data_IF_944423937503
#
_entry.id   IF_944423937503
#
_cell.length_a   1.000
_cell.length_b   1.000
_cell.length_c   1.000
_cell.angle_alpha   90.00
_cell.angle_beta   90.00
_cell.angle_gamma   90.00
#
_symmetry.space_group_name_H-M   'P 1'
#
loop_
_entity.id
_entity.type
_entity.pdbx_description
1 polymer ?
#
# COMPACT_ATOMS: atom_id res chain seq x y z
N UNK A 1 7.14 -7.32 17.43
CA UNK A 1 7.90 -5.84 17.43
C UNK A 1 7.52 -5.22 18.81
N UNK A 2 6.60 -5.25 19.64
CA UNK A 2 6.59 -5.12 20.46
C UNK A 2 7.46 -5.75 22.58
N UNK A 3 7.19 -7.05 21.63
CA UNK A 3 8.25 -7.71 22.76
C UNK A 3 9.50 -7.58 22.77
N UNK A 4 9.92 -7.22 21.57
CA UNK A 4 11.79 -6.34 21.81
C UNK A 4 11.97 -5.22 22.68
N UNK A 5 10.71 -4.50 22.91
CA UNK A 5 10.78 -3.37 23.36
C UNK A 5 9.97 -3.03 24.37
N UNK A 6 10.10 -3.47 25.64
CA UNK A 6 9.11 -3.31 26.37
C UNK A 6 9.64 -2.08 27.30
N UNK A 7 8.72 -1.03 27.35
CA UNK A 7 7.89 0.52 27.42
C UNK A 7 8.78 1.21 27.05
N UNK A 8 8.76 1.08 25.70
CA UNK A 8 9.22 2.07 24.68
C UNK A 8 8.29 2.18 23.47
N UNK A 9 8.45 3.43 23.27
CA UNK A 9 7.15 3.96 22.43
C UNK A 9 7.53 4.17 20.85
N UNK A 10 7.17 3.89 20.05
CA UNK A 10 7.82 3.78 18.47
C UNK A 10 6.97 5.07 17.39
N UNK A 11 7.50 6.40 17.61
CA UNK A 11 6.86 6.94 16.82
C UNK A 11 6.83 7.41 15.43
N UNK A 12 5.77 7.09 14.33
CA UNK A 12 6.19 7.34 13.11
C UNK A 12 5.21 8.75 12.39
N UNK A 13 6.11 9.41 12.17
CA UNK A 13 5.84 10.74 11.70
C UNK A 13 6.16 10.48 10.09
N UNK A 14 4.57 10.60 9.08
CA UNK A 14 4.80 10.48 7.51
C UNK A 14 4.12 12.03 7.43
N UNK A 15 4.98 12.56 6.89
CA UNK A 15 5.19 14.07 5.89
C UNK A 15 4.72 13.77 4.54
N UNK A 16 3.55 14.37 3.59
CA UNK A 16 3.23 14.14 2.44
C UNK A 16 3.86 15.31 1.86
N UNK A 17 4.74 15.31 0.63
CA UNK A 17 5.63 16.28 0.27
C UNK A 17 4.68 16.94 -1.12
N UNK A 18 4.31 15.90 -2.09
CA UNK A 18 2.99 15.76 -3.06
C UNK A 18 2.16 14.84 -2.85
N UNK A 19 0.78 15.42 -3.27
CA UNK A 19 -0.18 14.70 -3.14
C UNK A 19 -1.11 14.41 -4.62
N UNK A 20 -1.19 13.38 -5.19
CA UNK A 20 -1.83 13.27 -6.50
C UNK A 20 -2.90 11.47 -6.43
N UNK A 21 -3.47 11.47 -4.91
CA UNK A 21 -4.68 10.39 -4.74
C UNK A 21 -3.50 9.58 -3.97
N UNK A 22 -4.06 8.45 -3.28
CA UNK A 22 -3.27 7.12 -3.10
C UNK A 22 -2.23 7.59 -1.98
N UNK A 23 -2.15 8.37 -1.28
CA UNK A 23 -1.17 8.96 -0.42
C UNK A 23 -1.04 8.37 0.42
N UNK A 24 -2.23 7.55 1.23
CA UNK A 24 -2.02 6.26 2.07
C UNK A 24 -1.19 5.33 1.86
N UNK A 25 -1.50 4.69 0.62
CA UNK A 25 -0.78 3.61 -0.13
C UNK A 25 1.30 3.89 0.06
N UNK A 26 1.60 5.65 -0.11
CA UNK A 26 2.62 5.81 -0.35
C UNK A 26 3.23 6.26 1.08
N UNK A 27 2.46 6.73 2.16
CA UNK A 27 2.81 6.87 3.45
C UNK A 27 2.77 5.37 4.54
N UNK A 28 2.09 4.29 4.01
CA UNK A 28 2.48 2.88 4.84
C UNK A 28 3.64 2.06 3.60
N UNK A 29 3.89 2.87 2.50
CA UNK A 29 5.14 1.95 1.78
C UNK A 29 6.73 2.48 2.72
N UNK A 30 6.31 3.63 3.03
CA UNK A 30 7.56 4.22 3.52
C UNK A 30 7.52 4.76 5.25
N UNK A 31 6.35 4.36 5.69
CA UNK A 31 6.77 4.14 6.99
C UNK A 31 7.05 2.87 7.43
N UNK A 32 6.90 1.58 6.47
CA UNK A 32 7.43 -0.05 6.40
C UNK A 32 8.87 0.00 5.95
N UNK A 33 9.12 0.92 4.96
CA UNK A 33 10.57 0.99 4.51
C UNK A 33 11.64 1.59 5.90
N UNK A 34 10.89 2.96 6.46
CA UNK A 34 11.76 3.75 7.60
C UNK A 34 12.06 2.66 8.93
N UNK A 35 10.86 1.82 9.32
CA UNK A 35 11.11 1.09 10.27
C UNK A 35 12.36 0.27 9.98
N UNK A 36 12.20 -0.36 8.78
CA UNK A 36 13.08 -1.91 8.87
C UNK A 36 14.54 -0.72 8.52
N UNK A 37 14.58 0.41 8.07
CA UNK A 37 16.09 0.97 8.00
C UNK A 37 16.54 1.12 8.94
N UNK A 38 15.60 1.86 10.06
CA UNK A 38 16.24 1.90 11.68
C UNK A 38 15.80 0.40 12.36
N UNK A 39 16.02 -0.72 11.94
CA UNK A 39 16.25 -1.72 11.98
C UNK A 39 15.80 -2.13 13.45
N UNK A 40 14.63 -1.61 13.12
CA UNK A 40 13.10 -2.33 13.85
C UNK A 40 12.88 -3.55 13.70
N UNK A 41 12.66 -4.53 14.25
CA UNK A 41 12.48 -6.01 14.48
C UNK A 41 11.49 -6.03 14.22
N UNK A 42 10.60 -6.62 13.10
CA UNK A 42 9.65 -6.53 12.06
C UNK A 42 9.58 -8.04 11.63
N UNK A 43 8.47 -8.99 11.62
CA UNK A 43 8.11 -10.22 10.93
C UNK A 43 8.25 -10.22 9.31
N UNK A 44 8.32 -8.90 8.98
CA UNK A 44 8.18 -8.75 7.59
C UNK A 44 7.83 -7.46 6.74
N UNK A 45 8.57 -7.11 5.64
CA UNK A 45 7.63 -5.21 5.10
C UNK A 45 6.58 -6.34 4.65
N UNK A 46 5.90 -4.81 4.58
CA UNK A 46 4.02 -4.45 4.10
C UNK A 46 4.29 -3.30 3.43
N UNK A 47 3.63 -3.78 1.95
CA UNK A 47 3.52 -2.97 1.07
C UNK A 47 2.27 -2.26 0.77
N UNK A 48 1.79 -1.38 0.42
CA UNK A 48 0.44 -1.12 0.10
C UNK A 48 0.15 -0.52 -1.21
N UNK A 49 -0.39 -0.53 -2.13
CA UNK A 49 -1.07 -0.22 -3.43
C UNK A 49 -2.68 -0.10 -3.65
N UNK A 50 -2.83 1.28 -3.92
CA UNK A 50 -4.45 1.62 -4.34
C UNK A 50 -4.74 0.86 -5.74
N UNK A 51 -6.19 0.11 -5.84
CA UNK A 51 -6.76 -0.57 -6.97
C UNK A 51 -7.55 0.74 -6.85
N UNK A 52 -8.20 1.18 -8.27
CA UNK A 52 -9.51 1.69 -8.50
C UNK A 52 -10.13 1.10 -9.51
N UNK A 53 -11.74 1.05 -9.20
CA UNK A 53 -12.40 0.95 -10.35
C UNK A 53 -12.99 2.10 -11.29
N UNK A 54 -12.87 2.26 -12.56
CA UNK A 54 -13.29 3.46 -13.15
C UNK A 54 -14.53 2.80 -14.59
N UNK A 55 -15.60 2.87 -13.49
CA UNK A 55 -17.46 2.49 -14.16
C UNK A 55 -16.82 1.15 -14.16
N UNK A 56 -16.22 0.05 -15.42
CA UNK A 56 -16.25 -0.98 -15.40
C UNK A 56 -14.49 -1.68 -15.48
N UNK A 57 -13.62 -0.99 -15.65
CA UNK A 57 -12.31 -1.20 -15.71
C UNK A 57 -11.64 -0.84 -14.69
N UNK A 58 -10.56 -1.90 -14.39
CA UNK A 58 -9.80 -2.08 -12.98
C UNK A 58 -7.94 -1.32 -13.04
N UNK A 59 -8.06 -0.03 -12.50
CA UNK A 59 -6.87 0.61 -12.64
C UNK A 59 -6.04 0.40 -11.34
N UNK A 60 -4.35 0.51 -11.10
CA UNK A 60 -4.09 0.24 -10.30
C UNK A 60 -2.99 1.55 -10.13
N UNK A 61 -2.46 1.39 -9.19
CA UNK A 61 -1.97 3.12 -8.42
C UNK A 61 -2.78 4.14 -8.95
N UNK A 62 -3.95 4.24 -8.50
CA UNK A 62 -5.31 6.20 -8.34
C UNK A 62 -4.87 7.22 -8.26
N UNK A 63 -4.63 7.43 -9.39
CA UNK A 63 -4.40 8.98 -9.69
C UNK A 63 -5.73 9.92 -8.50
N UNK A 64 -5.27 11.12 -8.94
CA UNK A 64 -6.58 12.05 -8.33
C UNK A 64 -7.65 12.23 -9.26
N UNK A 65 -7.11 12.33 -10.83
CA UNK A 65 -7.74 12.22 -11.74
C UNK A 65 -9.04 11.47 -12.08
N UNK A 66 -8.27 10.03 -11.54
CA UNK A 66 -8.84 9.03 -11.73
C UNK A 66 -9.87 8.54 -10.54
N UNK A 67 -9.58 9.25 -9.28
CA UNK A 67 -10.11 8.67 -7.89
C UNK A 67 -11.58 9.68 -8.06
N UNK A 68 -11.39 11.10 -8.42
CA UNK A 68 -12.82 12.16 -9.44
C UNK A 68 -13.49 11.68 -9.89
N UNK A 69 -13.54 10.46 -11.07
CA UNK A 69 -13.99 9.91 -11.87
C UNK A 69 -15.50 9.78 -11.80
N UNK A 70 -16.33 10.16 -12.69
CA UNK A 70 -17.73 10.88 -12.23
C UNK A 70 -18.55 10.10 -13.18
N UNK A 71 -18.01 9.28 -14.46
CA UNK A 71 -19.00 8.67 -15.68
C UNK A 71 -19.27 7.48 -15.06
N UNK A 72 -20.15 6.74 -15.87
CA UNK A 72 -20.76 5.66 -15.38
C UNK A 72 -20.78 5.09 -14.66
N UNK A 73 -20.50 4.42 -13.46
CA UNK A 73 -20.89 3.48 -12.55
C UNK A 73 -20.01 4.87 -11.41
N UNK A 74 -19.09 5.67 -11.52
CA UNK A 74 -18.06 6.34 -11.22
C UNK A 74 -16.62 5.80 -10.50
N UNK A 75 -16.10 6.74 -9.75
CA UNK A 75 -14.94 5.66 -9.18
C UNK A 75 -15.15 4.99 -7.99
N UNK A 76 -14.14 3.89 -7.46
CA UNK A 76 -14.13 2.99 -6.46
C UNK A 76 -12.66 3.00 -6.22
N UNK A 77 -12.27 3.62 -5.08
CA UNK A 77 -10.98 3.67 -4.44
C UNK A 77 -10.99 2.19 -3.41
N UNK A 78 -9.45 1.48 -3.70
CA UNK A 78 -9.27 0.25 -3.00
C UNK A 78 -8.42 0.14 -2.51
N UNK A 79 -7.40 0.74 -1.32
CA UNK A 79 -6.40 0.60 -1.10
C UNK A 79 -6.02 -0.61 -0.22
N UNK A 80 -4.84 -1.20 -0.48
CA UNK A 80 -4.83 -2.71 0.09
C UNK A 80 -3.13 -2.98 0.34
N UNK A 81 -3.44 -3.11 1.65
CA UNK A 81 -1.98 -3.44 2.40
C UNK A 81 -1.94 -5.26 2.32
N UNK A 82 -0.50 -5.28 1.89
CA UNK A 82 -0.36 -7.13 1.78
C UNK A 82 1.47 -7.04 2.53
N UNK A 83 1.47 -8.44 3.85
CA UNK A 83 2.96 -8.51 4.07
C UNK A 83 3.20 -9.45 2.94
N UNK A 84 4.49 -9.72 2.78
CA UNK A 84 5.79 -10.50 2.23
C UNK A 84 5.19 -11.62 2.04
N UNK A 85 3.94 -12.17 2.72
CA UNK A 85 3.37 -13.70 2.43
C UNK A 85 2.16 -13.81 2.10
N UNK A 86 1.83 -12.69 1.38
CA UNK A 86 0.48 -12.50 1.16
C UNK A 86 -1.02 -12.13 1.71
N UNK A 87 -0.89 -12.15 3.04
CA UNK A 87 -1.33 -11.88 3.87
C UNK A 87 -2.09 -10.13 3.77
N UNK A 88 -3.95 -9.81 3.50
CA UNK A 88 -4.33 -8.66 3.92
C UNK A 88 -3.63 -8.26 4.92
N UNK A 89 -3.00 -7.08 5.65
CA UNK A 89 -3.39 -6.30 6.69
C UNK A 89 -4.44 -5.06 7.05
N UNK A 90 -4.29 -4.59 5.80
CA UNK A 90 -5.61 -3.54 5.54
C UNK A 90 -6.11 -3.38 4.08
N UNK A 91 -7.43 -2.62 4.28
CA UNK A 91 -8.22 -3.03 3.19
C UNK A 91 -9.45 -1.92 3.16
N UNK A 92 -9.30 -0.89 2.63
CA UNK A 92 -10.34 0.20 2.86
C UNK A 92 -11.18 -0.20 1.43
N UNK A 93 -12.39 0.34 1.38
CA UNK A 93 -13.31 0.63 0.09
C UNK A 93 -14.01 2.18 0.04
N UNK A 94 -14.05 2.79 -0.51
CA UNK A 94 -14.99 3.66 -1.22
C UNK A 94 -15.43 3.19 -2.73
N UNK A 95 -16.64 3.68 -3.06
CA UNK A 95 -17.44 3.57 -3.97
C UNK A 95 -18.35 1.87 -3.79
N UNK A 96 -18.25 1.22 -4.98
CA UNK A 96 -19.17 0.38 -5.49
C UNK A 96 -18.60 -0.96 -6.12
N UNK A 97 -18.47 -2.39 -5.33
CA UNK A 97 -17.93 -3.53 -6.54
C UNK A 97 -18.69 -4.49 -6.14
N UNK A 98 -18.59 -5.40 -7.24
CA UNK A 98 -19.25 -6.63 -6.76
C UNK A 98 -18.23 -7.58 -6.35
N UNK A 99 -18.60 -8.59 -5.63
CA UNK A 99 -17.94 -9.72 -5.32
C UNK A 99 -17.06 -10.57 -6.16
N UNK A 100 -17.30 -10.48 -7.70
CA UNK A 100 -16.59 -10.92 -8.79
C UNK A 100 -15.37 -10.45 -9.03
N UNK A 101 -15.60 -8.57 -9.00
CA UNK A 101 -14.59 -7.74 -9.24
C UNK A 101 -13.65 -7.68 -8.34
N UNK A 102 -13.67 -7.80 -7.06
CA UNK A 102 -13.45 -7.67 -5.92
C UNK A 102 -11.96 -9.08 -6.01
N UNK A 103 -12.75 -10.05 -6.64
CA UNK A 103 -11.42 -11.22 -6.60
C UNK A 103 -10.76 -10.86 -7.90
N UNK A 104 -10.88 -9.99 -8.72
CA UNK A 104 -10.14 -9.56 -10.15
C UNK A 104 -9.10 -8.47 -8.89
N UNK A 105 -9.10 -7.72 -8.20
CA UNK A 105 -8.93 -6.45 -7.58
C UNK A 105 -7.51 -7.21 -6.59
N UNK A 106 -8.21 -8.02 -5.71
CA UNK A 106 -7.00 -9.23 -5.17
C UNK A 106 -5.99 -9.53 -6.01
N UNK A 107 -6.62 -10.21 -7.20
CA UNK A 107 -4.97 -10.50 -8.23
C UNK A 107 -4.53 -9.63 -8.22
N UNK A 108 -4.76 -8.00 -9.08
CA UNK A 108 -4.42 -7.13 -9.28
C UNK A 108 -3.30 -6.41 -8.22
N UNK A 109 -3.69 -5.96 -7.05
CA UNK A 109 -3.23 -5.67 -5.79
C UNK A 109 -2.11 -6.90 -5.31
N UNK A 110 -2.36 -7.82 -5.60
CA UNK A 110 -1.16 -8.92 -5.32
C UNK A 110 0.38 -8.87 -6.03
N UNK A 111 -0.02 -8.94 -7.60
CA UNK A 111 0.97 -8.67 -8.21
C UNK A 111 1.33 -7.00 -7.98
N UNK A 112 0.76 -6.01 -8.13
CA UNK A 112 1.58 -4.98 -7.97
C UNK A 112 2.41 -4.78 -6.56
N UNK A 113 1.28 -5.25 -5.49
CA UNK A 113 2.27 -5.03 -4.10
C UNK A 113 3.84 -6.30 -4.52
N UNK A 114 3.92 -7.47 -4.95
CA UNK A 114 5.31 -7.92 -5.35
C UNK A 114 5.95 -7.08 -5.80
N UNK A 115 5.90 -6.51 -7.08
CA UNK A 115 6.66 -5.26 -7.35
C UNK A 115 7.19 -4.18 -6.66
N UNK A 116 6.27 -3.77 -5.43
CA UNK A 116 6.55 -2.88 -4.81
C UNK A 116 7.61 -3.21 -3.31
N UNK A 117 6.96 -4.62 -3.07
CA UNK A 117 8.59 -5.44 -1.94
C UNK A 117 9.71 -5.57 -2.66
N UNK A 118 9.90 -5.82 -4.16
CA UNK A 118 10.85 -5.67 -4.72
C UNK A 118 11.77 -4.56 -4.87
N UNK A 119 11.01 -3.68 -4.80
CA UNK A 119 11.72 -2.14 -4.80
C UNK A 119 11.73 -1.94 -3.33
N UNK A 120 11.11 -2.14 -2.55
CA UNK A 120 11.41 -1.58 -0.88
C UNK A 120 12.86 -2.35 -0.69
N UNK A 121 13.37 -4.20 -0.72
CA UNK A 121 14.37 -4.81 -0.86
C UNK A 121 15.43 -4.35 -1.50
N UNK A 122 15.24 -4.04 -2.38
CA UNK A 122 16.44 -3.45 -3.60
C UNK A 122 16.80 -2.13 -2.77
N UNK A 123 15.60 -0.84 -2.37
CA UNK A 123 16.54 0.30 -1.98
C UNK A 123 16.98 -0.10 -0.62
N UNK A 124 16.19 -0.98 0.40
CA UNK A 124 17.13 -1.46 1.96
C UNK A 124 18.91 -2.13 1.36
N UNK A 125 18.35 -2.89 0.54
CA UNK A 125 20.17 -3.40 0.38
C UNK A 125 21.15 -2.36 -0.11
N UNK A 126 20.57 -1.59 -0.98
CA UNK A 126 21.54 -0.51 -1.38
C UNK A 126 22.08 1.08 -0.24
N UNK A 127 20.86 0.86 1.28
CA UNK A 127 21.34 1.74 1.75
C UNK A 127 22.29 1.66 2.53
N UNK A 128 22.22 -0.04 2.97
CA UNK A 128 23.10 -0.44 3.97
C UNK A 128 24.59 -0.51 3.10
N UNK A 129 24.84 -0.35 1.97
CA UNK A 129 26.46 -0.57 1.37
C UNK A 129 27.16 0.56 1.68
N UNK A 130 26.12 1.92 2.69
CA UNK A 130 27.33 3.10 2.69
C UNK A 130 28.06 2.74 4.25
#
# INVERSE_FOLDING_TARGET
MIEHYPNMVIDVHINILQANASTRCAGINAAALALAHAGIPMRGLVSSVSIGKLDKNLVVDVSKDEEDWEEGEGATDIPITLTSDGKITHIQLDGKITSKELKEVFKLARKANKEIFEVQKKALKESVKL
#
